data_IF_350113419450
#
_entry.id   IF_350113419450
#
_cell.length_a   1.000
_cell.length_b   1.000
_cell.length_c   1.000
_cell.angle_alpha   90.00
_cell.angle_beta   90.00
_cell.angle_gamma   90.00
#
_symmetry.space_group_name_H-M   'P 1'
#
loop_
_entity.id
_entity.type
_entity.pdbx_description
1 polymer ?
2 polymer ?
3 non-polymer ?
#
# COMPACT_ATOMS: atom_id res chain seq x y z
N UNK A 1 24.19 -4.00 5.68
CA UNK A 1 22.86 -4.21 5.09
C UNK A 1 22.49 -5.68 5.11
N UNK A 2 21.19 -5.96 4.95
CA UNK A 2 20.70 -7.33 4.95
C UNK A 2 20.02 -7.67 3.63
N UNK A 3 20.37 -8.84 3.08
CA UNK A 3 19.79 -9.28 1.81
C UNK A 3 18.31 -9.62 1.98
N UNK A 4 17.51 -9.26 0.98
CA UNK A 4 16.08 -9.53 1.03
C UNK A 4 15.81 -11.03 1.13
N UNK A 5 14.81 -11.39 1.93
CA UNK A 5 14.45 -12.81 2.12
C UNK A 5 13.38 -13.19 1.10
N UNK A 6 13.24 -14.49 0.82
CA UNK A 6 12.26 -14.93 -0.16
C UNK A 6 10.83 -14.66 0.29
N UNK A 7 10.63 -14.63 1.61
CA UNK A 7 9.31 -14.32 2.15
C UNK A 7 9.00 -12.85 1.93
N UNK A 8 10.00 -12.01 2.10
CA UNK A 8 9.82 -10.58 1.86
C UNK A 8 9.55 -10.33 0.37
N UNK A 9 10.30 -11.01 -0.50
CA UNK A 9 10.11 -10.81 -1.95
C UNK A 9 8.69 -11.18 -2.38
N UNK A 10 8.18 -12.28 -1.82
CA UNK A 10 6.81 -12.71 -2.10
C UNK A 10 5.79 -11.67 -1.62
N UNK A 11 5.99 -11.13 -0.42
CA UNK A 11 5.09 -10.11 0.12
C UNK A 11 5.12 -8.88 -0.77
N UNK A 12 6.32 -8.49 -1.20
CA UNK A 12 6.44 -7.29 -2.01
C UNK A 12 5.91 -7.51 -3.41
N UNK A 13 5.99 -8.75 -3.90
CA UNK A 13 5.41 -9.07 -5.21
C UNK A 13 3.91 -8.87 -5.13
N UNK A 14 3.32 -9.30 -4.02
CA UNK A 14 1.88 -9.12 -3.86
C UNK A 14 1.54 -7.63 -3.75
N UNK A 15 2.36 -6.87 -3.04
CA UNK A 15 2.17 -5.42 -2.97
C UNK A 15 2.29 -4.76 -4.36
N UNK A 16 3.29 -5.17 -5.14
CA UNK A 16 3.49 -4.61 -6.48
C UNK A 16 2.24 -4.81 -7.34
N UNK A 17 1.62 -5.99 -7.19
CA UNK A 17 0.45 -6.36 -7.98
C UNK A 17 -0.70 -5.37 -7.79
N UNK A 18 -0.81 -4.81 -6.58
CA UNK A 18 -1.86 -3.84 -6.31
C UNK A 18 -1.70 -2.56 -7.14
N UNK A 19 -0.44 -2.14 -7.38
CA UNK A 19 -0.17 -0.98 -8.21
C UNK A 19 -0.28 -1.30 -9.70
N UNK A 20 0.19 -2.49 -10.07
CA UNK A 20 0.24 -2.88 -11.48
C UNK A 20 -1.06 -3.55 -11.89
N UNK A 21 -2.12 -2.74 -11.96
CA UNK A 21 -3.47 -3.24 -12.20
C UNK A 21 -3.65 -3.89 -13.56
N UNK A 22 -2.87 -3.48 -14.54
CA UNK A 22 -2.99 -4.10 -15.86
C UNK A 22 -2.06 -5.30 -16.05
N UNK A 23 -1.29 -5.61 -15.01
CA UNK A 23 -0.40 -6.74 -15.01
C UNK A 23 0.70 -6.72 -16.07
N UNK A 24 1.07 -5.53 -16.54
CA UNK A 24 2.09 -5.41 -17.58
C UNK A 24 3.52 -5.32 -17.02
N UNK A 25 3.63 -5.52 -15.71
CA UNK A 25 4.92 -5.59 -15.07
C UNK A 25 5.56 -4.26 -14.76
N UNK A 26 4.84 -3.18 -14.96
CA UNK A 26 5.41 -1.87 -14.66
C UNK A 26 4.38 -1.03 -13.97
N UNK A 27 4.83 -0.11 -13.13
CA UNK A 27 3.95 0.85 -12.51
C UNK A 27 4.15 2.22 -13.20
N UNK A 28 3.08 2.76 -13.77
CA UNK A 28 3.14 4.07 -14.45
C UNK A 28 2.68 5.19 -13.54
N UNK A 29 2.80 6.42 -14.01
CA UNK A 29 2.32 7.53 -13.21
C UNK A 29 0.82 7.41 -13.03
N UNK A 30 0.14 6.90 -14.07
CA UNK A 30 -1.31 6.76 -14.00
C UNK A 30 -1.65 5.81 -12.89
N UNK A 31 -0.94 4.69 -12.85
CA UNK A 31 -1.19 3.68 -11.83
C UNK A 31 -0.86 4.16 -10.44
N UNK A 32 0.27 4.87 -10.30
CA UNK A 32 0.65 5.41 -8.99
C UNK A 32 -0.36 6.46 -8.55
N UNK A 33 -0.77 7.30 -9.50
CA UNK A 33 -1.71 8.36 -9.19
C UNK A 33 -3.05 7.79 -8.75
N UNK A 34 -3.46 6.71 -9.38
CA UNK A 34 -4.74 6.09 -9.07
C UNK A 34 -4.71 5.66 -7.62
N UNK A 35 -3.61 5.02 -7.23
CA UNK A 35 -3.52 4.53 -5.86
C UNK A 35 -3.45 5.70 -4.87
N UNK A 36 -2.66 6.71 -5.18
CA UNK A 36 -2.52 7.85 -4.28
C UNK A 36 -3.83 8.56 -4.06
N UNK A 37 -4.56 8.80 -5.15
CA UNK A 37 -5.83 9.48 -5.02
C UNK A 37 -6.79 8.64 -4.22
N UNK A 38 -6.71 7.33 -4.38
CA UNK A 38 -7.59 6.42 -3.63
C UNK A 38 -7.31 6.48 -2.14
N UNK A 39 -6.13 6.98 -1.77
CA UNK A 39 -5.74 7.13 -0.38
C UNK A 39 -5.90 8.58 0.12
N UNK A 40 -6.67 9.39 -0.61
CA UNK A 40 -6.99 10.76 -0.22
C UNK A 40 -6.01 11.85 -0.59
N UNK A 41 -4.95 11.48 -1.29
CA UNK A 41 -3.95 12.45 -1.69
C UNK A 41 -4.35 13.14 -2.98
N UNK A 42 -3.72 14.27 -3.27
CA UNK A 42 -4.06 15.01 -4.47
C UNK A 42 -2.84 15.44 -5.23
N UNK A 43 -2.03 14.48 -5.66
CA UNK A 43 -0.80 14.83 -6.36
C UNK A 43 -1.03 15.44 -7.75
N UNK A 44 -0.06 16.23 -8.21
CA UNK A 44 -0.11 16.75 -9.55
C UNK A 44 0.67 15.79 -10.44
N UNK A 45 0.47 15.88 -11.74
CA UNK A 45 1.22 15.04 -12.66
C UNK A 45 2.72 15.24 -12.52
N UNK A 46 3.14 16.48 -12.28
CA UNK A 46 4.55 16.78 -12.06
C UNK A 46 5.04 16.05 -10.82
N UNK A 47 4.26 16.11 -9.75
CA UNK A 47 4.68 15.36 -8.56
C UNK A 47 4.77 13.85 -8.86
N UNK A 48 3.80 13.31 -9.59
CA UNK A 48 3.84 11.87 -9.83
C UNK A 48 5.08 11.50 -10.63
N UNK A 49 5.45 12.33 -11.60
CA UNK A 49 6.60 11.99 -12.40
C UNK A 49 7.87 12.01 -11.58
N UNK A 50 7.96 12.99 -10.68
CA UNK A 50 9.11 13.12 -9.78
C UNK A 50 9.19 11.90 -8.86
N UNK A 51 8.05 11.44 -8.36
CA UNK A 51 8.02 10.25 -7.47
C UNK A 51 8.58 9.02 -8.19
N UNK A 52 8.10 8.79 -9.41
CA UNK A 52 8.62 7.68 -10.19
C UNK A 52 10.10 7.87 -10.50
N UNK A 53 10.47 9.08 -10.92
CA UNK A 53 11.86 9.34 -11.29
C UNK A 53 12.83 8.93 -10.19
N UNK A 54 12.46 9.16 -8.94
CA UNK A 54 13.35 8.85 -7.84
C UNK A 54 13.74 7.38 -7.77
N UNK A 55 12.81 6.49 -8.13
CA UNK A 55 13.07 5.07 -8.03
C UNK A 55 13.31 4.41 -9.39
N UNK A 56 13.18 5.20 -10.46
CA UNK A 56 13.36 4.71 -11.83
C UNK A 56 14.82 4.58 -12.29
N UNK A 57 15.47 3.50 -11.90
CA UNK A 57 16.89 3.32 -12.16
C UNK A 57 17.28 3.35 -13.62
N UNK A 58 16.39 2.91 -14.49
CA UNK A 58 16.78 2.87 -15.91
C UNK A 58 16.24 4.02 -16.75
N UNK A 59 15.59 4.97 -16.12
CA UNK A 59 15.12 6.16 -16.83
C UNK A 59 14.06 5.93 -17.90
N UNK A 60 13.34 4.82 -17.84
CA UNK A 60 12.29 4.55 -18.83
C UNK A 60 10.92 5.09 -18.50
N UNK A 61 10.84 5.81 -17.38
CA UNK A 61 9.62 6.48 -16.98
C UNK A 61 8.64 5.65 -16.18
N UNK A 62 8.93 4.38 -15.96
CA UNK A 62 8.04 3.52 -15.14
C UNK A 62 8.82 2.69 -14.14
N UNK A 63 8.13 2.06 -13.19
CA UNK A 63 8.81 1.28 -12.18
C UNK A 63 8.61 -0.21 -12.42
N UNK A 64 9.69 -0.95 -12.57
CA UNK A 64 9.56 -2.41 -12.72
C UNK A 64 9.75 -3.13 -11.38
N UNK A 65 9.53 -4.43 -11.35
CA UNK A 65 9.57 -5.11 -10.06
C UNK A 65 10.94 -4.99 -9.38
N UNK A 66 12.02 -5.21 -10.13
CA UNK A 66 13.36 -5.01 -9.57
C UNK A 66 13.54 -3.61 -8.98
N UNK A 67 13.09 -2.56 -9.65
CA UNK A 67 13.20 -1.21 -9.09
C UNK A 67 12.36 -1.08 -7.81
N UNK A 68 11.20 -1.73 -7.79
CA UNK A 68 10.28 -1.69 -6.66
C UNK A 68 10.95 -2.35 -5.46
N UNK A 69 11.63 -3.47 -5.71
CA UNK A 69 12.34 -4.19 -4.66
C UNK A 69 13.43 -3.33 -4.05
N UNK A 70 14.19 -2.63 -4.88
CA UNK A 70 15.22 -1.74 -4.36
C UNK A 70 14.58 -0.67 -3.48
N UNK A 71 13.43 -0.17 -3.90
CA UNK A 71 12.73 0.85 -3.15
C UNK A 71 12.26 0.28 -1.82
N UNK A 72 11.78 -0.95 -1.81
CA UNK A 72 11.27 -1.52 -0.55
C UNK A 72 12.40 -1.82 0.43
N UNK A 73 13.55 -2.21 -0.09
CA UNK A 73 14.71 -2.48 0.76
C UNK A 73 15.13 -1.17 1.43
N UNK A 74 15.14 -0.10 0.65
CA UNK A 74 15.44 1.22 1.17
C UNK A 74 14.43 1.63 2.26
N UNK A 75 13.14 1.48 1.97
CA UNK A 75 12.11 1.80 2.96
C UNK A 75 12.32 1.04 4.28
N UNK A 76 12.61 -0.24 4.18
CA UNK A 76 12.86 -1.07 5.35
C UNK A 76 14.22 -0.71 5.98
N UNK A 77 15.20 -0.47 5.12
CA UNK A 77 16.56 -0.15 5.57
C UNK A 77 16.62 1.19 6.30
N UNK A 78 16.08 2.25 5.69
CA UNK A 78 16.12 3.57 6.32
C UNK A 78 15.16 3.59 7.51
N UNK A 79 15.72 3.73 8.71
CA UNK A 79 14.93 3.72 9.92
C UNK A 79 14.18 2.39 10.04
N UNK A 80 12.96 2.33 9.47
CA UNK A 80 12.16 1.09 9.47
C UNK A 80 10.74 1.37 8.96
N UNK A 81 10.59 2.26 7.97
CA UNK A 81 9.25 2.59 7.45
C UNK A 81 8.34 2.95 8.64
N UNK A 82 7.01 2.61 8.58
CA UNK A 82 6.05 2.84 9.64
C UNK A 82 5.00 3.88 9.23
N UNK A 83 5.46 4.99 8.66
CA UNK A 83 4.53 6.02 8.19
C UNK A 83 3.64 5.49 7.05
N UNK A 84 4.20 4.67 6.17
CA UNK A 84 3.53 4.00 5.10
C UNK A 84 2.23 3.28 5.61
N UNK A 85 2.45 2.52 6.68
CA UNK A 85 1.35 1.73 7.25
C UNK A 85 0.35 2.63 7.96
N UNK A 86 0.81 3.66 8.67
CA UNK A 86 -0.12 4.58 9.31
C UNK A 86 -1.00 5.32 8.29
N UNK A 87 -0.40 5.81 7.22
CA UNK A 87 -1.22 6.51 6.23
C UNK A 87 -2.19 5.54 5.56
N UNK A 88 -1.78 4.29 5.36
CA UNK A 88 -2.70 3.30 4.76
C UNK A 88 -3.91 3.05 5.66
N UNK A 89 -3.65 2.88 6.95
CA UNK A 89 -4.74 2.68 7.89
C UNK A 89 -5.74 3.83 7.78
N UNK A 90 -5.23 5.05 7.73
CA UNK A 90 -6.11 6.22 7.64
C UNK A 90 -6.98 6.25 6.39
N UNK A 91 -6.47 5.69 5.29
CA UNK A 91 -7.27 5.58 4.07
C UNK A 91 -8.52 4.72 4.31
N UNK A 92 -8.31 3.57 4.94
CA UNK A 92 -9.40 2.62 5.18
C UNK A 92 -10.37 3.15 6.23
N UNK A 93 -9.84 3.78 7.27
CA UNK A 93 -10.66 4.27 8.38
C UNK A 93 -11.30 5.61 8.00
N UNK A 94 -12.36 5.52 7.19
CA UNK A 94 -12.98 6.69 6.57
C UNK A 94 -13.51 7.71 7.56
N UNK A 95 -14.11 7.23 8.65
CA UNK A 95 -14.68 8.17 9.61
C UNK A 95 -13.68 8.61 10.68
N UNK A 96 -12.48 8.05 10.63
CA UNK A 96 -11.39 8.41 11.54
C UNK A 96 -11.54 8.02 13.00
N UNK A 97 -12.38 7.02 13.28
CA UNK A 97 -12.64 6.64 14.66
C UNK A 97 -11.65 5.64 15.25
N UNK A 98 -10.64 5.23 14.50
CA UNK A 98 -9.66 4.29 15.01
C UNK A 98 -9.92 2.84 14.68
N UNK A 99 -11.02 2.56 13.98
CA UNK A 99 -11.37 1.20 13.65
C UNK A 99 -11.79 1.14 12.19
N UNK A 100 -11.38 0.10 11.49
CA UNK A 100 -11.91 -0.11 10.14
C UNK A 100 -13.08 -1.07 10.28
N UNK A 101 -14.27 -0.61 9.92
CA UNK A 101 -15.46 -1.45 9.92
C UNK A 101 -15.59 -2.25 8.61
N UNK A 102 -16.45 -3.27 8.61
CA UNK A 102 -16.67 -4.04 7.38
C UNK A 102 -17.19 -3.14 6.27
N UNK A 103 -18.04 -2.19 6.65
CA UNK A 103 -18.60 -1.24 5.68
C UNK A 103 -17.49 -0.39 5.08
N UNK A 104 -16.57 0.08 5.92
CA UNK A 104 -15.48 0.91 5.42
C UNK A 104 -14.58 0.11 4.48
N UNK A 105 -14.32 -1.13 4.84
CA UNK A 105 -13.47 -1.98 4.03
C UNK A 105 -14.15 -2.20 2.68
N UNK A 106 -15.43 -2.50 2.71
CA UNK A 106 -16.12 -2.78 1.47
C UNK A 106 -16.14 -1.55 0.58
N UNK A 107 -16.34 -0.38 1.19
CA UNK A 107 -16.36 0.89 0.45
C UNK A 107 -15.03 1.13 -0.27
N UNK A 108 -13.92 0.94 0.45
CA UNK A 108 -12.58 1.08 -0.14
C UNK A 108 -12.36 0.09 -1.25
N UNK A 109 -12.64 -1.19 -0.98
CA UNK A 109 -12.43 -2.19 -2.01
C UNK A 109 -13.28 -1.89 -3.25
N UNK A 110 -14.55 -1.52 -3.06
CA UNK A 110 -15.44 -1.20 -4.19
C UNK A 110 -14.90 -0.02 -4.99
N UNK A 111 -14.41 0.97 -4.28
CA UNK A 111 -13.80 2.11 -4.96
C UNK A 111 -12.57 1.65 -5.76
N UNK A 112 -11.81 0.71 -5.20
CA UNK A 112 -10.63 0.21 -5.90
C UNK A 112 -11.04 -0.74 -7.04
N UNK A 113 -12.33 -0.88 -7.28
CA UNK A 113 -12.82 -1.68 -8.37
C UNK A 113 -12.91 -3.16 -8.06
N UNK A 114 -12.74 -3.49 -6.79
CA UNK A 114 -12.86 -4.87 -6.35
C UNK A 114 -14.24 -5.05 -5.73
N UNK A 115 -15.19 -5.59 -6.51
CA UNK A 115 -16.54 -5.76 -6.02
C UNK A 115 -16.64 -7.03 -5.20
N UNK A 116 -16.15 -6.97 -3.97
CA UNK A 116 -16.13 -8.15 -3.12
C UNK A 116 -17.52 -8.69 -2.81
N UNK A 117 -17.62 -10.00 -2.70
CA UNK A 117 -18.88 -10.61 -2.30
C UNK A 117 -19.01 -10.45 -0.80
N UNK A 118 -20.22 -10.66 -0.30
CA UNK A 118 -20.43 -10.58 1.13
C UNK A 118 -19.48 -11.51 1.89
N UNK A 119 -19.32 -12.73 1.38
CA UNK A 119 -18.46 -13.73 2.01
C UNK A 119 -16.99 -13.29 2.03
N UNK A 120 -16.57 -12.65 0.94
CA UNK A 120 -15.19 -12.17 0.85
C UNK A 120 -14.90 -11.07 1.90
N UNK A 121 -15.82 -10.13 2.05
CA UNK A 121 -15.65 -9.07 3.03
C UNK A 121 -15.58 -9.67 4.45
N UNK A 122 -16.51 -10.56 4.76
CA UNK A 122 -16.53 -11.20 6.06
C UNK A 122 -15.22 -11.92 6.37
N UNK A 123 -14.66 -12.60 5.37
CA UNK A 123 -13.42 -13.31 5.58
C UNK A 123 -12.27 -12.32 5.88
N UNK A 124 -12.21 -11.21 5.15
CA UNK A 124 -11.14 -10.25 5.41
C UNK A 124 -11.23 -9.70 6.83
N UNK A 125 -12.42 -9.39 7.27
CA UNK A 125 -12.59 -8.85 8.62
C UNK A 125 -12.26 -9.92 9.67
N UNK A 126 -12.82 -11.11 9.50
CA UNK A 126 -12.61 -12.18 10.50
C UNK A 126 -11.14 -12.48 10.66
N UNK A 127 -10.42 -12.54 9.56
CA UNK A 127 -9.02 -12.89 9.67
C UNK A 127 -8.15 -11.81 10.30
N UNK A 128 -8.51 -10.55 10.11
CA UNK A 128 -7.74 -9.48 10.72
C UNK A 128 -8.14 -9.23 12.15
N UNK A 129 -9.37 -9.60 12.50
CA UNK A 129 -9.94 -9.24 13.79
C UNK A 129 -9.52 -10.16 14.96
N UNK A 130 -8.28 -9.98 15.41
CA UNK A 130 -7.72 -10.82 16.49
C UNK A 130 -8.51 -10.75 17.79
N UNK A 131 -8.97 -9.56 18.15
CA UNK A 131 -9.67 -9.41 19.44
C UNK A 131 -11.17 -9.75 19.45
N UNK A 132 -11.73 -10.00 18.27
CA UNK A 132 -13.12 -10.41 18.16
C UNK A 132 -14.21 -9.35 18.28
N UNK A 133 -13.85 -8.08 18.19
CA UNK A 133 -14.87 -7.05 18.30
C UNK A 133 -15.59 -6.75 16.98
N UNK A 134 -15.22 -7.47 15.92
CA UNK A 134 -15.90 -7.30 14.64
C UNK A 134 -15.36 -6.20 13.75
N UNK A 135 -14.29 -5.55 14.20
CA UNK A 135 -13.67 -4.50 13.40
C UNK A 135 -12.16 -4.58 13.53
N UNK A 136 -11.46 -3.77 12.75
CA UNK A 136 -10.03 -3.88 12.69
C UNK A 136 -9.38 -2.65 13.25
N UNK A 137 -8.67 -2.82 14.35
CA UNK A 137 -7.95 -1.70 14.93
C UNK A 137 -6.56 -1.58 14.32
N UNK A 138 -5.82 -0.57 14.75
CA UNK A 138 -4.50 -0.32 14.17
C UNK A 138 -3.51 -1.47 14.37
N UNK A 139 -3.45 -1.99 15.59
CA UNK A 139 -2.54 -3.09 15.86
C UNK A 139 -2.88 -4.31 15.02
N UNK A 140 -4.17 -4.58 14.85
CA UNK A 140 -4.59 -5.70 14.01
C UNK A 140 -4.19 -5.47 12.55
N UNK A 141 -4.38 -4.24 12.11
CA UNK A 141 -3.98 -3.87 10.74
C UNK A 141 -2.47 -4.06 10.53
N UNK A 142 -1.69 -3.60 11.49
CA UNK A 142 -0.24 -3.73 11.38
C UNK A 142 0.14 -5.19 11.32
N UNK A 143 -0.46 -5.99 12.19
CA UNK A 143 -0.15 -7.41 12.20
C UNK A 143 -0.51 -8.08 10.88
N UNK A 144 -1.65 -7.68 10.31
CA UNK A 144 -2.08 -8.24 9.03
C UNK A 144 -1.09 -7.92 7.93
N UNK A 145 -0.52 -6.72 7.95
CA UNK A 145 0.38 -6.31 6.87
C UNK A 145 1.76 -6.56 7.15
N UNK A 146 2.00 -6.38 8.46
CA UNK A 146 3.43 -6.55 8.83
C UNK A 146 3.98 -7.80 8.14
N UNK A 147 3.25 -8.90 8.26
CA UNK A 147 3.65 -10.17 7.66
C UNK A 147 5.01 -10.62 8.19
N UNK A 148 5.39 -11.85 7.87
CA UNK A 148 6.66 -12.40 8.32
C UNK A 148 7.70 -12.35 7.20
N UNK B 1 -6.34 -14.32 -0.60
CA UNK B 1 -7.79 -14.48 -0.31
C UNK B 1 -8.38 -13.13 0.15
N UNK B 2 -8.43 -12.91 1.45
CA UNK B 2 -8.95 -11.60 1.96
C UNK B 2 -7.78 -10.81 2.55
N UNK B 3 -6.69 -10.81 1.86
CA UNK B 3 -5.50 -10.12 2.40
C UNK B 3 -5.55 -8.62 2.15
N UNK B 4 -5.89 -7.87 3.16
CA UNK B 4 -5.87 -6.39 2.99
C UNK B 4 -4.42 -5.97 2.80
N UNK B 5 -3.56 -6.95 2.84
CA UNK B 5 -2.11 -6.69 2.70
C UNK B 5 -1.76 -6.18 1.29
N UNK B 6 -1.86 -7.02 0.28
CA UNK B 6 -1.50 -6.51 -1.08
C UNK B 6 -2.11 -5.14 -1.32
N UNK B 7 -3.28 -4.96 -0.80
CA UNK B 7 -3.96 -3.65 -0.96
C UNK B 7 -3.26 -2.60 -0.10
N UNK B 8 -3.02 -2.95 1.13
CA UNK B 8 -2.35 -2.01 2.05
C UNK B 8 -0.89 -1.81 1.61
N UNK B 9 -0.18 -2.89 1.52
CA UNK B 9 1.23 -2.82 1.09
C UNK B 9 1.33 -1.95 -0.14
N UNK B 10 0.57 -2.30 -1.12
CA UNK B 10 0.62 -1.52 -2.38
C UNK B 10 0.53 -0.03 -2.06
N UNK B 11 -0.54 0.34 -1.41
CA UNK B 11 -0.69 1.76 -1.04
C UNK B 11 0.51 2.20 -0.21
N UNK B 12 1.06 1.26 0.53
CA UNK B 12 2.24 1.60 1.38
C UNK B 12 3.39 2.03 0.47
N UNK B 13 3.56 1.36 -0.64
CA UNK B 13 4.65 1.75 -1.56
C UNK B 13 4.46 3.19 -1.98
N UNK B 14 3.33 3.47 -2.56
CA UNK B 14 3.09 4.86 -3.03
C UNK B 14 3.09 5.84 -1.84
N UNK B 15 2.35 5.50 -0.82
CA UNK B 15 2.30 6.41 0.37
C UNK B 15 3.72 6.70 0.85
N UNK B 16 4.54 5.71 0.81
CA UNK B 16 5.95 5.90 1.26
C UNK B 16 6.68 6.85 0.32
N UNK B 17 6.36 6.76 -0.94
CA UNK B 17 7.05 7.65 -1.92
C UNK B 17 6.57 9.08 -1.78
N UNK B 18 5.49 9.25 -1.11
CA UNK B 18 4.98 10.62 -0.90
C UNK B 18 5.64 11.21 0.35
N UNK B 19 5.90 10.37 1.31
CA UNK B 19 6.53 10.86 2.56
C UNK B 19 8.05 10.87 2.44
N UNK B 20 8.58 10.06 1.57
CA UNK B 20 10.06 10.04 1.40
C UNK B 20 10.56 11.47 1.29
N UNK B 21 9.75 12.32 0.73
CA UNK B 21 10.15 13.74 0.60
C UNK B 21 10.52 14.28 1.99
N UNK B 22 11.78 14.16 2.32
CA UNK B 22 12.24 14.64 3.66
C UNK B 22 11.86 16.10 3.92
N UNK B 23 10.67 16.29 4.46
CA UNK B 23 10.16 17.68 4.79
C UNK B 23 10.83 18.77 3.93
N UNK B 24 10.10 19.24 2.95
CA UNK B 24 10.65 20.32 2.09
C UNK B 24 10.58 21.66 2.84
N UNK B 25 10.62 21.58 4.15
CA UNK B 25 10.54 22.82 4.99
C UNK B 25 11.28 24.00 4.32
N UNK B 26 12.39 23.69 3.70
CA UNK B 26 13.17 24.77 3.02
C UNK B 26 13.52 24.32 1.59
X LIG C 1 12.25 1.88 -14.87
X LIG D 1 1.17 -1.55 -15.28
X LIG E 1 -13.84 3.81 11.12
X LIG F 1 -10.76 -6.11 16.40
#
# INVERSE_FOLDING_TARGET
>A
ADQLTEEQIAEFKEAFSLFDKDGDGTITTKELGTVMRSLGQNPTEAELQDMINEVDADGNGTIDFPEFLTMMARKMKDTDSEEEIREAFRVFDKDGNGFISAAELRHVMTNLGEKLTDEEVDEMIREADIDGDGQVNYEEFVTMMTAK
>B
KRRWKKNFIAVSAANRFKKISSSGAL
>C hetero
1 CA CA
>D hetero
1 CA CA
>E hetero
1 CA CA
>F hetero
1 CA CA
#
